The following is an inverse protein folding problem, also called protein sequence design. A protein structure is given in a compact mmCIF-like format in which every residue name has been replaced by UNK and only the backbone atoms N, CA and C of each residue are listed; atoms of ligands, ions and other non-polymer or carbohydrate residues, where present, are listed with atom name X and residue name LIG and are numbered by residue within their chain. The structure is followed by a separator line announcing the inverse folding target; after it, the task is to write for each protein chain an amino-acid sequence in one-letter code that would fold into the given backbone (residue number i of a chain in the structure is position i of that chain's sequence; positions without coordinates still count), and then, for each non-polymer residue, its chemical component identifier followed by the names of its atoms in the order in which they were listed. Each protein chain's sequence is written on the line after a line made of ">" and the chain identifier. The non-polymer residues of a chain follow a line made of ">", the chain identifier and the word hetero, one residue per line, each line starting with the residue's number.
data_IF_295164944388
#
_entry.id   IF_295164944388
#
_cell.length_a   1.000
_cell.length_b   1.000
_cell.length_c   1.000
_cell.angle_alpha   90.00
_cell.angle_beta   90.00
_cell.angle_gamma   90.00
#
_symmetry.space_group_name_H-M   'P 1'
#
loop_
_entity.id
_entity.type
_entity.pdbx_description
1 polymer ?
#
# COMPACT_ATOMS: atom_id res chain seq x y z
N UNK A 1 -5.27 3.58 12.94
CA UNK A 1 -5.85 4.53 11.93
C UNK A 1 -6.48 5.86 13.04
N UNK A 2 -7.40 5.13 13.12
CA UNK A 2 -8.23 6.69 14.07
C UNK A 2 -7.71 6.96 15.54
N UNK A 3 -6.97 5.98 16.07
CA UNK A 3 -6.48 5.91 17.38
C UNK A 3 -5.50 7.16 17.22
N UNK A 4 -4.64 6.75 15.97
CA UNK A 4 -3.64 7.43 15.32
C UNK A 4 -3.92 8.67 14.97
N UNK A 5 -5.05 9.17 14.57
CA UNK A 5 -5.21 10.55 13.78
C UNK A 5 -5.93 11.07 14.88
N UNK A 6 -6.35 10.85 16.72
CA UNK A 6 -6.42 11.40 17.80
C UNK A 6 -5.36 12.29 18.24
N UNK A 7 -4.13 11.36 18.05
CA UNK A 7 -3.11 11.63 18.88
C UNK A 7 -2.32 12.77 17.69
N UNK A 8 -2.72 12.89 16.64
CA UNK A 8 -2.08 13.64 15.59
C UNK A 8 -2.72 15.19 16.14
N UNK A 9 -4.08 14.92 16.47
CA UNK A 9 -4.65 15.82 16.45
C UNK A 9 -4.37 16.60 18.18
N UNK A 10 -4.27 15.83 19.09
CA UNK A 10 -3.20 16.06 20.20
C UNK A 10 -2.71 17.17 20.14
N UNK A 11 -1.76 16.52 19.33
CA UNK A 11 -0.70 17.09 19.31
C UNK A 11 -0.11 18.43 18.70
N UNK A 12 -1.10 18.75 17.72
CA UNK A 12 -1.38 20.07 16.65
C UNK A 12 -0.11 19.93 15.73
N UNK A 13 0.69 18.53 15.45
CA UNK A 13 1.85 18.93 14.44
C UNK A 13 1.43 18.27 13.36
N UNK A 14 0.12 17.94 13.16
CA UNK A 14 -0.40 16.77 11.68
C UNK A 14 0.03 15.33 11.78
N UNK A 15 0.05 14.45 10.75
CA UNK A 15 1.01 13.84 10.86
C UNK A 15 0.84 12.67 9.44
N UNK A 16 1.47 11.66 9.31
CA UNK A 16 1.46 10.75 8.10
C UNK A 16 0.91 9.54 8.48
N UNK A 17 -0.11 8.96 7.56
CA UNK A 17 -0.78 7.52 7.61
C UNK A 17 -0.33 6.81 6.44
N UNK A 18 0.17 6.18 6.48
CA UNK A 18 0.67 5.05 4.95
C UNK A 18 0.12 3.46 5.30
N UNK A 19 -1.32 3.12 4.67
CA UNK A 19 -2.19 2.11 4.51
C UNK A 19 -1.37 0.71 3.45
N UNK A 20 -1.56 -0.23 3.62
CA UNK A 20 -0.95 -1.19 2.55
C UNK A 20 -2.00 -1.68 1.91
N UNK A 21 -1.60 -1.54 1.18
CA UNK A 21 -3.48 -2.12 -0.25
C UNK A 21 -2.64 -3.50 -1.30
N UNK A 22 -2.89 -3.16 -1.93
CA UNK A 22 -2.11 -4.41 -3.62
C UNK A 22 -2.98 -4.16 -4.24
N UNK A 23 -1.92 -4.75 -5.39
CA UNK A 23 -2.22 -4.63 -6.71
C UNK A 23 -3.43 -5.01 -6.99
N UNK A 24 -3.95 -6.04 -6.44
CA UNK A 24 -5.17 -6.78 -6.41
C UNK A 24 -6.59 -6.06 -5.90
N UNK A 25 -5.81 -4.48 -5.55
CA UNK A 25 -7.22 -3.71 -5.01
C UNK A 25 -7.98 -3.20 -6.38
N UNK A 26 -6.67 -3.02 -7.36
CA UNK A 26 -7.12 -2.44 -8.79
C UNK A 26 -7.62 -3.70 -9.31
N UNK A 27 -6.95 -4.55 -9.81
CA UNK A 27 -7.20 -5.68 -11.01
C UNK A 27 -7.67 -6.77 -10.22
N UNK A 28 -8.26 -6.73 -9.20
CA UNK A 28 -8.96 -7.98 -8.50
C UNK A 28 -7.88 -9.37 -8.53
N UNK A 29 -8.46 -10.26 -8.48
CA UNK A 29 -7.53 -11.37 -8.86
C UNK A 29 -8.33 -13.09 -8.58
N UNK A 30 -7.73 -14.00 -9.18
CA UNK A 30 -8.54 -15.40 -8.97
C UNK A 30 -8.27 -16.35 -8.19
N UNK A 31 -9.62 -16.97 -6.76
CA UNK A 31 -10.06 -17.02 -5.97
C UNK A 31 -9.33 -16.30 -4.55
N UNK A 32 -8.88 -15.95 -4.50
CA UNK A 32 -9.01 -14.53 -3.72
C UNK A 32 -10.02 -13.60 -3.53
N UNK A 33 -11.36 -13.96 -3.02
CA UNK A 33 -12.32 -13.26 -2.98
C UNK A 33 -12.10 -12.00 -1.98
N UNK A 34 -11.96 -12.65 -0.61
CA UNK A 34 -12.10 -11.87 0.74
C UNK A 34 -10.43 -10.86 1.07
N UNK A 35 -9.49 -11.52 0.34
CA UNK A 35 -8.14 -11.00 -0.04
C UNK A 35 -8.64 -9.66 -0.60
N UNK A 36 -8.87 -10.16 -1.85
CA UNK A 36 -9.26 -8.47 -2.73
C UNK A 36 -9.96 -8.00 -2.12
N UNK A 37 -11.33 -8.54 -1.67
CA UNK A 37 -12.23 -6.99 -0.94
C UNK A 37 -11.66 -6.61 0.39
N UNK A 38 -10.91 -7.03 0.87
CA UNK A 38 -10.26 -6.70 1.83
C UNK A 38 -9.22 -5.57 1.37
N UNK A 39 -8.42 -5.57 0.83
CA UNK A 39 -7.41 -4.60 0.29
C UNK A 39 -8.01 -3.56 -0.83
N UNK A 40 -9.28 -3.78 -1.79
CA UNK A 40 -10.12 -2.60 -2.13
C UNK A 40 -10.84 -2.13 -0.85
N UNK A 41 -11.39 -2.32 0.65
CA UNK A 41 -11.49 -1.69 1.25
C UNK A 41 -10.40 -0.72 2.05
N UNK A 42 -9.33 -1.08 1.74
CA UNK A 42 -8.11 -0.34 2.32
C UNK A 42 -8.41 0.68 1.31
N UNK A 43 -8.19 0.74 0.25
CA UNK A 43 -8.23 1.78 -0.59
C UNK A 43 -9.23 3.01 -0.52
N UNK A 44 -10.65 2.16 -0.01
CA UNK A 44 -11.64 3.38 -0.07
C UNK A 44 -11.23 3.81 1.70
N UNK A 45 -11.30 3.43 2.20
CA UNK A 45 -10.91 3.65 3.80
C UNK A 45 -9.79 4.54 3.59
N UNK A 46 -8.87 4.84 2.99
CA UNK A 46 -7.59 5.60 2.75
C UNK A 46 -7.94 7.09 2.13
N UNK A 47 -9.14 7.04 1.05
CA UNK A 47 -9.72 7.89 0.32
C UNK A 47 -10.52 8.76 1.71
N UNK A 48 -11.38 8.16 2.21
CA UNK A 48 -12.16 8.49 3.38
C UNK A 48 -11.68 9.16 4.20
N UNK A 49 -10.83 8.43 5.12
CA UNK A 49 -9.66 9.31 5.97
C UNK A 49 -8.87 10.41 5.48
N UNK A 50 -8.56 10.23 4.33
CA UNK A 50 -7.56 11.25 3.56
C UNK A 50 -8.22 12.67 3.51
N UNK A 51 -9.52 12.80 2.96
CA UNK A 51 -10.74 13.88 3.19
C UNK A 51 -11.23 14.55 4.38
N UNK A 52 -11.25 13.12 5.20
CA UNK A 52 -12.27 13.88 6.34
C UNK A 52 -10.68 14.15 7.56
N UNK A 53 -9.72 14.04 7.45
CA UNK A 53 -8.13 14.62 8.28
C UNK A 53 -7.35 15.25 7.69
N UNK A 54 -7.43 15.80 5.99
CA UNK A 54 -6.47 16.82 5.63
C UNK A 54 -6.20 17.91 6.19
N UNK A 55 -7.27 18.29 6.88
CA UNK A 55 -7.30 20.39 7.33
C UNK A 55 -7.19 19.97 8.61
N UNK A 56 -6.56 18.53 8.89
CA UNK A 56 -6.07 18.42 10.51
C UNK A 56 -4.09 18.50 10.19
N UNK A 57 -3.96 18.49 9.00
CA UNK A 57 -2.60 18.21 8.51
C UNK A 57 -2.21 16.34 8.32
N UNK A 58 -3.01 16.11 8.77
CA UNK A 58 -2.59 14.43 9.04
C UNK A 58 -3.07 14.25 7.20
N UNK A 59 -1.83 13.44 6.64
CA UNK A 59 -1.59 12.49 5.49
C UNK A 59 -2.04 11.25 5.06
N UNK A 60 -3.24 11.22 4.74
CA UNK A 60 -3.30 9.54 4.32
C UNK A 60 -3.52 9.44 3.41
N UNK A 61 -2.59 8.53 3.15
CA UNK A 61 -2.19 7.67 1.73
C UNK A 61 -1.70 6.50 1.62
N UNK A 62 -1.87 5.40 0.47
CA UNK A 62 -1.67 4.15 0.49
C UNK A 62 -0.31 3.53 -0.17
N UNK A 63 0.04 2.39 0.05
CA UNK A 63 1.28 1.82 -1.04
C UNK A 63 0.34 0.22 -1.48
N UNK A 64 0.48 -0.02 -2.86
CA UNK A 64 -0.04 -1.19 -3.00
C UNK A 64 1.05 -2.10 -3.96
N UNK A 65 1.65 -3.15 -2.96
CA UNK A 65 3.23 -3.63 -3.49
C UNK A 65 2.01 -4.48 -4.75
N UNK A 66 2.82 -4.77 -5.29
CA UNK A 66 2.65 -6.10 -7.07
C UNK A 66 3.09 -7.44 -6.33
N UNK A 67 4.18 -7.73 -6.72
CA UNK A 67 5.07 -9.77 -6.95
C UNK A 67 6.31 -8.83 -6.05
N UNK A 68 5.87 -9.73 -4.85
CA UNK A 68 6.96 -9.09 -3.57
C UNK A 68 7.82 -10.16 -3.29
N UNK A 69 9.18 -10.65 -3.29
CA UNK A 69 9.83 -11.71 -2.65
C UNK A 69 9.78 -11.46 -0.72
N UNK A 70 8.88 -11.87 -0.46
CA UNK A 70 8.69 -12.39 0.72
C UNK A 70 8.10 -13.53 1.14
N UNK A 71 7.99 -13.83 2.81
CA UNK A 71 7.81 -15.51 3.17
C UNK A 71 6.62 -15.74 2.48
N UNK A 72 5.30 -15.08 2.38
CA UNK A 72 4.26 -15.04 2.26
C UNK A 72 4.77 -15.56 0.61
N UNK A 73 5.67 -15.03 -0.07
CA UNK A 73 5.96 -15.49 -1.53
C UNK A 73 6.63 -16.76 -1.79
N UNK A 74 7.24 -17.41 -0.72
CA UNK A 74 8.55 -18.76 -1.03
C UNK A 74 8.30 -19.29 -2.24
N UNK A 75 6.73 -20.10 -1.65
CA UNK A 75 6.37 -21.47 -2.33
C UNK A 75 6.06 -20.85 -4.01
N UNK A 76 5.78 -20.14 -4.09
CA UNK A 76 5.25 -19.57 -5.70
C UNK A 76 6.69 -19.16 -6.36
N UNK A 77 7.76 -18.88 -5.32
CA UNK A 77 8.98 -18.44 -6.24
C UNK A 77 9.84 -19.69 -6.27
N UNK A 78 9.31 -20.91 -5.18
CA UNK A 78 10.07 -22.25 -5.50
C UNK A 78 9.64 -23.11 -6.42
N UNK A 79 8.37 -22.85 -6.72
CA UNK A 79 7.80 -23.56 -8.26
C UNK A 79 8.10 -22.90 -9.03
N UNK A 80 8.70 -23.49 -10.33
CA UNK A 80 9.71 -23.01 -11.31
C UNK A 80 8.95 -22.48 -12.15
N UNK A 81 7.30 -23.39 -12.18
CA UNK A 81 6.52 -23.42 -13.49
C UNK A 81 5.69 -21.87 -13.06
N UNK A 82 5.18 -21.67 -12.02
CA UNK A 82 4.51 -20.43 -11.38
C UNK A 82 5.22 -19.16 -11.31
N UNK A 83 6.80 -19.62 -10.91
CA UNK A 83 7.72 -18.43 -11.31
C UNK A 83 7.64 -17.62 -12.42
N UNK A 84 7.76 -18.96 -13.28
CA UNK A 84 7.96 -18.23 -14.70
C UNK A 84 6.89 -17.10 -15.35
N UNK A 85 5.93 -18.18 -15.06
CA UNK A 85 4.24 -17.44 -15.43
C UNK A 85 4.16 -15.98 -14.45
N UNK A 86 4.66 -16.02 -13.69
CA UNK A 86 4.22 -14.72 -12.67
C UNK A 86 5.50 -13.55 -13.86
N UNK A 87 6.63 -14.33 -13.87
CA UNK A 87 7.71 -13.08 -14.21
C UNK A 87 7.69 -12.73 -15.61
N UNK A 88 7.07 -13.16 -16.67
CA UNK A 88 5.95 -13.02 -17.64
C UNK A 88 5.14 -11.79 -17.72
N UNK A 89 4.64 -11.89 -16.13
CA UNK A 89 3.32 -10.84 -16.40
C UNK A 89 4.00 -9.34 -16.09
N UNK A 90 5.46 -9.29 -14.76
CA UNK A 90 5.83 -8.54 -14.52
C UNK A 90 6.88 -7.99 -15.58
N UNK A 91 6.51 -6.31 -16.43
CA UNK A 91 7.15 -5.45 -17.27
C UNK A 91 8.68 -5.38 -16.52
N UNK A 92 9.44 -5.58 -15.28
CA UNK A 92 10.66 -5.64 -14.81
C UNK A 92 11.60 -6.96 -14.88
N UNK A 93 10.90 -7.87 -15.44
CA UNK A 93 11.30 -9.15 -15.66
C UNK A 93 11.88 -10.03 -13.92
N UNK A 94 11.35 -9.26 -12.78
CA UNK A 94 12.17 -9.83 -11.82
C UNK A 94 10.59 -9.81 -10.32
N UNK A 95 11.18 -10.42 -9.75
CA UNK A 95 10.42 -10.00 -8.19
C UNK A 95 10.44 -8.37 -7.88
N UNK A 96 9.58 -7.57 -7.15
CA UNK A 96 9.89 -6.28 -5.72
C UNK A 96 10.73 -6.77 -4.74
N UNK A 97 11.64 -6.31 -4.44
CA UNK A 97 12.45 -6.47 -3.35
C UNK A 97 11.99 -5.16 -1.92
N UNK A 98 11.64 -6.25 -0.84
CA UNK A 98 11.22 -5.08 0.27
C UNK A 98 11.65 -3.46 -0.17
N UNK A 99 13.36 -3.93 -0.42
CA UNK A 99 13.88 -1.95 -0.69
C UNK A 99 13.33 -1.65 -1.87
N UNK A 100 12.34 -1.83 -3.08
CA UNK A 100 11.52 -1.14 -3.49
C UNK A 100 10.74 -0.91 -3.33
N UNK A 101 10.24 -0.94 -2.15
CA UNK A 101 9.06 -0.03 -0.83
C UNK A 101 9.42 0.83 -0.19
N UNK A 102 10.65 0.76 0.18
CA UNK A 102 11.51 1.52 1.04
C UNK A 102 11.30 3.06 0.67
N UNK A 103 11.66 3.54 -0.22
CA UNK A 103 11.71 4.72 -1.30
C UNK A 103 10.16 5.53 -0.95
N UNK A 104 9.60 4.98 -1.98
CA UNK A 104 7.65 5.28 -1.75
C UNK A 104 6.92 5.54 -0.19
N UNK A 105 8.09 4.58 0.92
CA UNK A 105 7.27 5.13 1.88
C UNK A 105 8.20 6.15 3.00
N UNK A 106 9.41 6.26 2.34
CA UNK A 106 9.89 7.61 2.74
C UNK A 106 9.28 8.99 2.33
N UNK A 107 9.43 8.73 1.30
CA UNK A 107 8.68 9.78 0.62
C UNK A 107 7.18 9.98 0.87
N UNK A 108 6.36 9.32 1.05
CA UNK A 108 5.08 9.40 1.85
C UNK A 108 4.88 9.72 3.34
N UNK A 109 5.95 9.30 3.70
CA UNK A 109 6.25 9.45 5.31
C UNK A 109 6.93 11.08 5.31
N UNK A 110 7.88 11.77 4.68
CA UNK A 110 8.29 13.01 4.87
C UNK A 110 7.38 14.37 4.25
N UNK A 111 7.99 15.60 4.76
CA UNK A 111 7.39 16.79 4.07
C UNK A 111 7.44 17.24 2.61
N UNK A 112 7.91 15.76 1.97
CA UNK A 112 7.93 16.10 0.31
C UNK A 112 6.47 15.31 -0.11
N UNK A 113 5.61 14.88 0.69
CA UNK A 113 4.65 14.64 0.66
C UNK A 113 3.20 15.24 1.11
N UNK A 114 3.66 16.42 1.50
CA UNK A 114 2.33 17.39 2.38
C UNK A 114 1.17 17.67 1.26
N UNK A 115 1.01 17.65 0.46
CA UNK A 115 0.19 17.97 -0.26
C UNK A 115 -0.43 16.63 -1.57
N UNK A 116 -0.37 15.26 -0.97
CA UNK A 116 -0.65 13.94 -1.33
C UNK A 116 -1.61 13.41 -0.36
N UNK A 117 -2.42 13.15 -0.83
CA UNK A 117 -3.96 12.94 0.41
C UNK A 117 -4.62 11.89 -0.43
N UNK A 118 -4.95 10.89 -0.01
CA UNK A 118 -5.90 9.75 -0.71
C UNK A 118 -5.48 8.95 -1.53
N UNK A 119 -4.33 9.39 -2.41
CA UNK A 119 -3.86 8.42 -3.22
C UNK A 119 -2.86 6.79 -2.63
N UNK A 120 -3.01 5.91 -3.85
CA UNK A 120 -2.46 4.57 -3.89
C UNK A 120 -1.60 4.18 -4.48
#
# INVERSE_FOLDING_TARGET
>A
SQAVAKQFKAQGTGGKIINIASMLSFQGGIRVPSYTASKSAVMGVTRAMANEWARDNINVNAIAPGYMETNNTQALREDAERNQAILERIPAERWGKPQDIAGPCVFLASSASDYINGYT
#
